data_IF_110214947847
#
_entry.id   IF_110214947847
#
_cell.length_a   1.000
_cell.length_b   1.000
_cell.length_c   1.000
_cell.angle_alpha   90.00
_cell.angle_beta   90.00
_cell.angle_gamma   90.00
#
_symmetry.space_group_name_H-M   'P 1'
#
loop_
_entity.id
_entity.type
_entity.pdbx_description
1 polymer ?
#
# COMPACT_ATOMS: atom_id res chain seq x y z
N UNK A 1 17.43 4.39 -10.12
CA UNK A 1 16.76 5.65 -9.70
C UNK A 1 17.33 6.31 -8.38
N UNK A 2 16.99 7.27 -8.09
CA UNK A 2 16.93 8.01 -6.38
C UNK A 2 15.50 7.65 -5.75
N UNK A 3 15.98 7.65 -4.71
CA UNK A 3 15.22 6.93 -3.28
C UNK A 3 14.08 8.38 -3.65
N UNK A 4 12.57 8.00 -3.04
CA UNK A 4 11.91 9.04 -3.06
C UNK A 4 11.71 9.03 -1.70
N UNK A 5 11.07 10.47 -1.15
CA UNK A 5 10.82 10.37 0.37
C UNK A 5 10.02 11.52 0.16
N UNK A 6 8.60 11.32 0.95
CA UNK A 6 7.73 12.71 1.10
C UNK A 6 7.09 12.52 2.59
N UNK A 7 7.07 13.73 2.93
CA UNK A 7 6.82 13.83 4.46
C UNK A 7 4.86 13.84 4.77
N UNK A 8 4.59 14.09 5.47
CA UNK A 8 2.88 14.05 5.25
C UNK A 8 2.41 15.28 4.74
N UNK A 9 1.45 14.73 3.69
CA UNK A 9 0.80 15.77 2.82
C UNK A 9 1.62 15.67 1.27
N UNK A 10 2.19 15.51 1.38
CA UNK A 10 3.26 15.88 0.15
C UNK A 10 3.18 14.69 -1.03
N UNK A 11 3.42 14.80 -2.13
CA UNK A 11 3.34 14.02 -3.16
C UNK A 11 3.07 14.88 -4.64
N UNK A 12 2.22 14.42 -5.93
CA UNK A 12 1.54 14.75 -6.28
C UNK A 12 0.40 15.12 -6.16
N UNK A 13 -0.28 16.30 -5.99
CA UNK A 13 -2.05 16.64 -5.66
C UNK A 13 -2.82 16.35 -7.34
N UNK A 14 -3.68 15.84 -6.96
CA UNK A 14 -4.62 15.42 -8.37
C UNK A 14 -6.55 15.74 -7.55
N UNK A 15 -7.24 16.25 -8.03
CA UNK A 15 -8.39 16.71 -7.57
C UNK A 15 -8.54 17.39 -6.41
N UNK A 16 -7.92 18.47 -7.21
CA UNK A 16 -7.67 19.65 -6.06
C UNK A 16 -7.45 18.81 -4.30
N UNK A 17 -6.55 18.31 -3.95
CA UNK A 17 -6.15 17.52 -2.85
C UNK A 17 -6.89 16.35 -2.60
N UNK A 18 -7.63 15.84 -3.25
CA UNK A 18 -8.56 14.64 -2.57
C UNK A 18 -7.44 13.39 -2.81
N UNK A 19 -6.71 13.20 -3.86
CA UNK A 19 -5.66 12.19 -4.27
C UNK A 19 -4.24 12.39 -4.13
N UNK A 20 -3.77 12.47 -3.62
CA UNK A 20 -2.16 12.64 -3.70
C UNK A 20 -1.10 11.09 -3.93
N UNK A 21 -0.48 10.97 -5.52
CA UNK A 21 0.23 10.64 -5.68
C UNK A 21 1.50 10.17 -4.84
N UNK A 22 1.82 8.91 -3.95
CA UNK A 22 2.87 8.60 -3.71
C UNK A 22 3.98 8.12 -4.18
N UNK A 23 3.46 7.10 -5.16
CA UNK A 23 4.43 6.41 -5.76
C UNK A 23 4.12 6.21 -7.00
N UNK A 24 4.74 6.40 -7.98
CA UNK A 24 4.68 6.19 -9.89
C UNK A 24 5.39 5.45 -10.33
N UNK A 25 5.95 3.95 -10.15
CA UNK A 25 6.80 2.85 -10.56
C UNK A 25 6.10 2.41 -11.56
N UNK A 26 6.69 1.50 -12.50
CA UNK A 26 5.81 0.20 -13.56
C UNK A 26 5.59 -0.56 -12.25
N UNK A 27 6.19 -0.99 -11.71
CA UNK A 27 5.99 -2.05 -10.62
C UNK A 27 4.90 -2.19 -9.27
N UNK A 28 4.76 -0.51 -9.59
CA UNK A 28 3.93 0.02 -7.88
C UNK A 28 2.91 1.49 -8.39
N UNK A 29 1.74 1.59 -8.22
CA UNK A 29 1.16 2.75 -7.76
C UNK A 29 1.05 3.26 -6.52
N UNK A 30 1.40 4.19 -6.11
CA UNK A 30 0.41 4.33 -4.78
C UNK A 30 -0.32 5.63 -4.62
N UNK A 31 -1.41 5.63 -3.99
CA UNK A 31 -2.19 6.84 -4.07
C UNK A 31 -2.54 6.88 -2.55
N UNK A 32 -2.47 7.79 -1.57
CA UNK A 32 -3.50 8.45 -0.59
C UNK A 32 -4.46 9.64 -1.17
N UNK A 33 -5.75 8.84 -0.76
CA UNK A 33 -7.03 9.72 -1.26
C UNK A 33 -7.68 10.19 0.02
N UNK A 34 -7.96 10.92 -0.10
CA UNK A 34 -9.14 11.96 1.59
C UNK A 34 -10.49 12.18 0.61
N UNK A 35 -11.22 11.10 0.92
CA UNK A 35 -12.40 11.73 0.91
C UNK A 35 -13.51 12.57 2.21
N UNK A 36 -14.26 13.66 1.77
CA UNK A 36 -14.23 14.35 3.01
C UNK A 36 -15.58 14.49 3.47
N UNK A 37 -16.29 12.94 2.64
CA UNK A 37 -17.93 13.10 3.11
C UNK A 37 -18.28 11.56 2.30
N UNK A 38 -19.30 10.66 3.07
CA UNK A 38 -19.56 9.72 2.03
C UNK A 38 -19.93 10.08 0.70
N UNK A 39 -19.49 9.16 -0.15
CA UNK A 39 -19.65 8.81 -1.32
C UNK A 39 -18.89 7.87 -2.22
N UNK A 40 -19.61 7.78 -3.60
CA UNK A 40 -19.01 6.65 -4.48
C UNK A 40 -17.94 6.84 -5.02
N UNK A 41 -17.25 6.07 -5.09
CA UNK A 41 -15.61 6.20 -5.42
C UNK A 41 -15.54 5.34 -6.25
N UNK A 42 -14.98 4.15 -6.76
CA UNK A 42 -15.24 3.27 -7.98
C UNK A 42 -16.42 2.12 -8.18
N UNK A 43 -17.25 2.48 -9.39
CA UNK A 43 -18.50 1.41 -9.87
C UNK A 43 -17.33 0.64 -10.03
N UNK A 44 -18.20 -1.17 -9.85
CA UNK A 44 -18.05 -2.32 -10.06
C UNK A 44 -17.08 -2.57 -10.97
N UNK A 45 -15.92 -3.24 -11.14
CA UNK A 45 -14.96 -3.68 -12.42
C UNK A 45 -13.98 -4.55 -11.71
N UNK A 46 -13.15 -5.01 -12.54
CA UNK A 46 -12.29 -5.50 -12.31
C UNK A 46 -10.51 -5.11 -13.36
N UNK A 47 -9.60 -5.74 -12.92
CA UNK A 47 -8.33 -5.25 -13.77
C UNK A 47 -7.62 -6.82 -14.10
N UNK A 48 -7.25 -6.84 -15.50
CA UNK A 48 -6.74 -7.70 -15.98
C UNK A 48 -5.43 -8.11 -15.71
N UNK A 49 -4.61 -6.76 -15.54
CA UNK A 49 -3.43 -6.69 -15.18
C UNK A 49 -2.94 -6.39 -13.77
N UNK A 50 -3.51 -5.95 -13.15
CA UNK A 50 -3.46 -5.06 -11.76
C UNK A 50 -4.40 -6.00 -10.25
N UNK A 51 -3.42 -6.35 -9.57
CA UNK A 51 -4.19 -6.36 -8.31
C UNK A 51 -4.29 -4.90 -7.70
N UNK A 52 -5.60 -4.54 -7.28
CA UNK A 52 -6.17 -3.59 -6.80
C UNK A 52 -6.33 -3.78 -5.03
N UNK A 53 -5.40 -2.65 -4.11
CA UNK A 53 -5.45 -2.88 -2.99
C UNK A 53 -6.07 -2.06 -2.04
N UNK A 54 -6.29 -1.65 -0.45
CA UNK A 54 -6.74 -0.62 -0.19
C UNK A 54 -6.38 -0.71 1.75
N UNK A 55 -5.75 0.27 1.99
CA UNK A 55 -5.58 0.01 3.49
C UNK A 55 -6.36 1.21 3.78
N UNK A 56 -6.99 1.16 5.26
CA UNK A 56 -7.58 2.39 5.58
C UNK A 56 -7.06 3.02 6.33
N UNK A 57 -6.88 4.56 6.55
CA UNK A 57 -6.01 4.90 7.74
C UNK A 57 -6.87 5.92 8.49
N UNK A 58 -8.27 6.48 7.80
CA UNK A 58 -9.53 7.08 8.49
C UNK A 58 -10.91 7.07 7.62
N UNK A 59 -11.66 6.77 8.94
CA UNK A 59 -12.77 6.90 8.76
C UNK A 59 -13.44 5.48 8.11
N UNK A 60 -13.66 4.95 7.31
CA UNK A 60 -14.45 3.88 6.98
C UNK A 60 -14.54 3.78 4.95
N UNK A 61 -14.38 2.68 4.84
CA UNK A 61 -14.63 1.95 3.07
C UNK A 61 -15.42 1.14 3.26
N UNK A 62 -16.62 0.66 2.35
CA UNK A 62 -17.17 -0.06 2.31
C UNK A 62 -16.35 -0.59 0.50
N UNK A 63 -15.73 -1.49 0.58
CA UNK A 63 -15.59 -2.19 -0.20
C UNK A 63 -15.92 -3.59 -0.81
N UNK A 64 -16.71 -3.55 -2.08
CA UNK A 64 -17.03 -4.71 -2.54
C UNK A 64 -16.20 -5.66 -3.35
N UNK A 65 -16.12 -6.86 -3.14
CA UNK A 65 -15.32 -7.68 -3.62
C UNK A 65 -15.69 -8.70 -4.12
N UNK A 66 -15.94 -9.06 -5.29
CA UNK A 66 -16.52 -10.31 -5.69
C UNK A 66 -18.04 -9.71 -5.98
N UNK A 67 -18.95 -10.59 -5.13
CA UNK A 67 -20.79 -9.92 -4.67
C UNK A 67 -20.79 -9.77 -3.43
N UNK A 68 -19.84 -9.75 -2.24
CA UNK A 68 -19.79 -9.61 -1.07
C UNK A 68 -19.71 -7.69 -0.83
N UNK A 69 -20.74 -7.21 -0.10
CA UNK A 69 -20.10 -5.79 0.52
C UNK A 69 -18.94 -6.01 1.55
N UNK A 70 -17.73 -5.60 1.99
CA UNK A 70 -17.31 -5.36 3.51
C UNK A 70 -17.11 -4.04 3.77
N UNK A 71 -17.60 -3.88 5.06
CA UNK A 71 -16.34 -2.40 5.86
C UNK A 71 -15.43 -2.79 6.14
N UNK A 72 -14.73 -2.04 5.71
CA UNK A 72 -13.36 -1.82 6.34
C UNK A 72 -13.32 -0.46 7.53
N UNK A 73 -12.59 -0.21 8.90
CA UNK A 73 -12.23 0.63 9.75
C UNK A 73 -10.64 0.77 9.34
N UNK A 74 -10.14 1.79 10.04
CA UNK A 74 -8.92 2.12 10.23
C UNK A 74 -7.70 1.03 10.81
N UNK A 75 -6.90 0.76 9.94
CA UNK A 75 -6.17 -0.52 10.11
C UNK A 75 -6.46 -1.85 9.67
N UNK A 76 -7.66 -1.36 8.56
CA UNK A 76 -8.20 -2.82 8.03
C UNK A 76 -7.36 -2.95 6.22
N UNK A 77 -7.17 -3.78 5.69
CA UNK A 77 -6.77 -4.25 4.68
C UNK A 77 -7.84 -4.81 3.65
N UNK A 78 -7.72 -4.58 2.55
CA UNK A 78 -8.30 -5.63 1.38
C UNK A 78 -7.33 -5.24 0.27
N UNK A 79 -7.63 -6.79 -0.32
CA UNK A 79 -6.82 -7.02 -1.79
C UNK A 79 -7.84 -7.54 -2.94
N UNK A 80 -8.20 -7.16 -4.02
CA UNK A 80 -8.34 -7.26 -4.95
C UNK A 80 -7.44 -8.02 -5.96
N UNK A 81 -7.14 -9.53 -6.31
CA UNK A 81 -6.13 -9.90 -7.37
C UNK A 81 -6.47 -9.50 -8.52
N UNK A 82 -5.96 -10.05 -9.56
CA UNK A 82 -6.08 -9.66 -11.24
C UNK A 82 -7.48 -10.58 -11.13
N UNK A 83 -8.39 -9.75 -11.98
CA UNK A 83 -9.88 -10.22 -12.86
C UNK A 83 -10.75 -10.82 -11.42
N UNK A 84 -10.47 -10.41 -10.15
CA UNK A 84 -11.68 -10.24 -9.17
C UNK A 84 -12.00 -8.79 -9.21
N UNK A 85 -13.62 -9.03 -10.00
CA UNK A 85 -14.81 -7.87 -9.35
C UNK A 85 -14.63 -7.12 -7.89
N UNK A 86 -14.56 -5.55 -8.09
CA UNK A 86 -14.37 -4.81 -6.89
C UNK A 86 -14.89 -3.23 -7.18
N UNK A 87 -14.98 -2.90 -6.09
CA UNK A 87 -15.61 -1.38 -6.06
C UNK A 87 -15.66 -0.62 -4.78
N UNK A 88 -15.90 0.15 -4.49
CA UNK A 88 -15.73 1.03 -3.26
C UNK A 88 -16.68 2.24 -2.97
N UNK A 89 -16.85 2.55 -2.07
CA UNK A 89 -17.51 3.88 -1.81
C UNK A 89 -17.19 4.33 -0.08
N UNK A 90 -16.77 5.75 -0.14
CA UNK A 90 -16.43 6.14 1.60
C UNK A 90 -17.80 5.92 2.31
N UNK A 91 -18.00 6.08 3.55
CA UNK A 91 -19.25 5.74 4.41
C UNK A 91 -18.76 6.61 5.20
N UNK A 92 -18.34 7.65 5.24
CA UNK A 92 -17.70 8.75 6.20
C UNK A 92 -16.76 9.59 5.64
N UNK A 93 -16.04 10.62 6.31
CA UNK A 93 -15.00 11.29 6.05
C UNK A 93 -13.48 10.19 5.86
N UNK A 94 -13.08 9.62 5.04
CA UNK A 94 -12.37 8.83 5.00
C UNK A 94 -11.07 9.32 4.18
N UNK A 95 -9.63 8.51 4.99
CA UNK A 95 -8.45 8.54 4.72
C UNK A 95 -7.85 7.27 4.27
N UNK A 96 -7.13 6.77 3.16
CA UNK A 96 -6.81 5.56 2.81
C UNK A 96 -5.76 5.39 1.86
N UNK A 97 -5.07 4.62 1.58
CA UNK A 97 -3.96 3.88 0.47
C UNK A 97 -4.71 2.72 -0.25
N UNK A 98 -4.44 3.08 -1.30
CA UNK A 98 -4.54 2.96 -2.37
C UNK A 98 -3.64 2.22 -3.60
N UNK A 99 -3.61 0.71 -4.03
CA UNK A 99 -1.73 0.28 -3.99
C UNK A 99 -2.20 -0.66 -5.71
N UNK A 100 -1.66 -0.49 -6.91
CA UNK A 100 -1.75 -1.04 -8.08
C UNK A 100 -0.10 -1.62 -8.25
N UNK A 101 -0.79 -2.94 -8.39
CA UNK A 101 0.78 -3.95 -8.51
C UNK A 101 0.01 -4.48 -9.57
N UNK A 102 1.17 -4.51 -10.79
CA UNK A 102 1.97 -3.45 -11.11
C UNK A 102 1.19 -1.96 -11.14
N UNK A 103 1.88 -0.73 -11.23
CA UNK A 103 1.54 0.28 -11.43
C UNK A 103 0.70 1.23 -12.90
N UNK A 104 1.67 0.04 -13.17
CA UNK A 104 1.34 0.62 -15.09
C UNK A 104 0.41 1.10 -15.56
N UNK A 105 0.84 2.91 -15.74
CA UNK A 105 -0.25 3.72 -16.41
C UNK A 105 -0.84 4.29 -15.29
N UNK A 106 -1.42 3.75 -13.96
CA UNK A 106 -2.56 4.51 -13.45
C UNK A 106 -2.49 5.77 -12.14
N UNK A 107 -1.09 6.11 -12.46
CA UNK A 107 -1.23 7.21 -12.20
C UNK A 107 -1.01 8.29 -13.32
N UNK A 108 -0.49 8.18 -14.68
CA UNK A 108 -1.03 8.98 -16.02
C UNK A 108 -2.80 8.78 -16.24
N UNK A 109 -3.46 7.66 -15.49
CA UNK A 109 -4.80 7.95 -15.60
C UNK A 109 -5.45 8.78 -14.82
N UNK A 110 -5.26 8.74 -13.54
CA UNK A 110 -5.66 9.85 -13.01
C UNK A 110 -5.15 11.31 -13.17
N UNK A 111 -4.26 11.78 -13.72
CA UNK A 111 -3.57 13.02 -13.89
C UNK A 111 -4.49 13.40 -15.50
N UNK A 112 -4.50 12.38 -15.93
CA UNK A 112 -5.75 12.60 -17.23
C UNK A 112 -6.93 13.29 -16.71
N UNK A 113 -7.65 12.24 -16.13
CA UNK A 113 -8.78 11.94 -15.10
C UNK A 113 -8.79 13.95 -14.11
N UNK A 114 -7.99 14.27 -13.83
CA UNK A 114 -7.83 15.46 -13.49
C UNK A 114 -7.90 16.73 -14.52
N UNK A 115 -7.30 16.77 -15.17
CA UNK A 115 -7.46 17.08 -16.70
C UNK A 115 -8.81 17.14 -17.41
N UNK A 116 -9.76 16.46 -17.14
CA UNK A 116 -11.07 16.37 -17.36
C UNK A 116 -10.65 15.31 -18.89
N UNK A 117 -10.29 14.97 -19.35
CA UNK A 117 -9.12 13.78 -20.39
C UNK A 117 -9.60 12.64 -19.90
N UNK A 118 -10.12 11.81 -21.38
CA UNK A 118 -10.76 10.30 -20.57
C UNK A 118 -9.21 9.65 -20.74
N UNK A 119 -9.73 8.94 -19.18
CA UNK A 119 -8.87 8.03 -18.81
C UNK A 119 -8.51 6.89 -19.77
N UNK A 120 -7.19 6.24 -19.40
CA UNK A 120 -6.82 4.67 -20.27
C UNK A 120 -6.21 3.91 -19.03
N UNK A 121 -6.77 3.30 -18.54
CA UNK A 121 -6.09 2.36 -17.54
C UNK A 121 -6.82 0.87 -17.57
N UNK A 122 -6.39 -0.18 -17.72
CA UNK A 122 -7.00 -1.38 -16.89
C UNK A 122 -7.89 -2.05 -16.40
N UNK A 123 -8.96 -1.05 -16.65
CA UNK A 123 -10.53 -1.07 -16.01
C UNK A 123 -11.27 -1.96 -16.71
N UNK A 124 -11.85 -2.79 -16.35
CA UNK A 124 -13.26 -3.37 -16.96
C UNK A 124 -14.63 -3.39 -16.00
N UNK A 125 -15.63 -2.35 -16.72
CA UNK A 125 -16.78 -2.50 -15.77
C UNK A 125 -17.48 -4.01 -16.16
N UNK A 126 -18.08 -4.15 -14.72
CA UNK A 126 -18.37 -5.53 -14.53
C UNK A 126 -19.75 -5.79 -13.46
N UNK A 127 -20.52 -6.63 -13.41
CA UNK A 127 -21.38 -6.59 -12.24
C UNK A 127 -21.35 -7.85 -11.21
N UNK A 128 -21.50 -7.09 -9.97
CA UNK A 128 -21.01 -8.16 -9.00
C UNK A 128 -21.23 -9.63 -9.28
N UNK A 129 -19.69 -10.48 -8.86
CA UNK A 129 -20.04 -11.86 -9.03
C UNK A 129 -19.49 -12.00 -10.21
N UNK A 130 -19.49 -11.14 -11.54
CA UNK A 130 -19.80 -11.68 -12.42
C UNK A 130 -17.76 -12.15 -13.15
N UNK A 131 -16.64 -11.99 -11.84
CA UNK A 131 -15.35 -11.99 -12.27
C UNK A 131 -15.25 -13.29 -12.10
N UNK A 132 -13.90 -13.32 -12.18
CA UNK A 132 -12.87 -14.56 -11.28
C UNK A 132 -13.53 -15.08 -9.85
N UNK A 133 -13.95 -15.80 -9.53
CA UNK A 133 -14.85 -15.85 -8.05
C UNK A 133 -13.88 -16.19 -7.37
N UNK A 134 -14.12 -15.19 -5.87
CA UNK A 134 -13.53 -14.68 -4.92
C UNK A 134 -12.64 -15.49 -3.84
N UNK A 135 -11.92 -17.15 -4.66
CA UNK A 135 -11.03 -17.33 -4.01
C UNK A 135 -9.65 -17.37 -3.12
N UNK A 136 -9.14 -15.85 -3.78
CA UNK A 136 -8.25 -15.44 -4.09
C UNK A 136 -8.15 -13.59 -3.07
N UNK A 137 -9.15 -13.51 -2.72
CA UNK A 137 -9.51 -11.93 -2.19
C UNK A 137 -9.13 -11.78 -0.96
N UNK A 138 -9.14 -10.94 -0.46
CA UNK A 138 -7.69 -11.06 0.91
C UNK A 138 -8.65 -9.70 1.62
N UNK A 139 -8.85 -10.27 3.18
CA UNK A 139 -9.91 -9.33 3.72
C UNK A 139 -8.57 -9.79 4.79
N UNK A 140 -8.33 -8.96 5.86
CA UNK A 140 -8.29 -8.39 7.13
C UNK A 140 -8.53 -7.20 7.74
N UNK A 141 -9.42 -8.08 8.74
CA UNK A 141 -9.39 -6.39 10.09
C UNK A 141 -8.54 -5.83 10.62
N UNK A 142 -8.68 -4.80 11.07
CA UNK A 142 -7.65 -4.45 12.04
C UNK A 142 -6.62 -4.88 12.76
N UNK A 143 -5.65 -5.09 12.44
CA UNK A 143 -4.59 -6.38 13.38
C UNK A 143 -4.34 -7.62 13.11
N UNK A 144 -5.45 -7.95 12.31
CA UNK A 144 -5.55 -9.14 11.46
C UNK A 144 -4.03 -9.28 10.59
N UNK A 145 -3.86 -10.36 10.28
CA UNK A 145 -2.81 -11.14 8.87
C UNK A 145 -2.25 -12.22 10.16
N UNK A 146 -1.06 -12.58 8.91
CA UNK A 146 -0.33 -13.96 9.56
C UNK A 146 0.73 -13.27 10.43
N UNK A 147 0.66 -13.34 11.53
CA UNK A 147 1.63 -12.54 12.76
C UNK A 147 2.86 -13.40 12.84
N UNK A 148 4.02 -12.73 12.52
CA UNK A 148 5.81 -13.33 12.79
C UNK A 148 6.46 -12.54 13.68
N UNK A 149 6.77 -13.04 15.11
CA UNK A 149 7.47 -12.51 16.19
C UNK A 149 9.07 -12.64 15.55
N UNK A 150 10.03 -11.40 15.85
CA UNK A 150 11.40 -11.46 15.54
C UNK A 150 11.92 -10.73 16.50
N UNK A 151 13.37 -10.76 16.60
CA UNK A 151 14.18 -9.61 17.84
C UNK A 151 13.46 -8.59 17.32
N UNK A 152 12.85 -7.49 18.63
CA UNK A 152 12.30 -5.93 18.42
C UNK A 152 11.37 -5.67 17.27
N UNK A 153 10.92 -6.70 16.72
CA UNK A 153 9.84 -6.29 15.73
C UNK A 153 8.76 -7.33 15.59
N UNK A 154 7.37 -7.16 15.44
CA UNK A 154 6.58 -7.80 14.80
C UNK A 154 6.35 -7.55 13.53
N UNK A 155 6.05 -8.52 12.86
CA UNK A 155 5.66 -8.21 11.14
C UNK A 155 3.96 -9.23 10.66
N UNK A 156 2.98 -8.41 10.23
CA UNK A 156 1.82 -9.00 10.17
C UNK A 156 1.76 -8.95 8.63
N UNK A 157 1.80 -9.80 7.90
CA UNK A 157 1.36 -10.45 6.58
C UNK A 157 0.15 -9.91 6.59
N UNK A 158 -0.12 -9.10 5.30
CA UNK A 158 -1.55 -8.31 4.71
C UNK A 158 -1.60 -9.25 3.27
N UNK A 159 -0.76 -9.41 2.24
CA UNK A 159 -0.63 -9.66 1.07
C UNK A 159 0.72 -11.01 0.72
N UNK A 160 0.53 -11.45 0.61
CA UNK A 160 1.83 -12.44 -0.05
C UNK A 160 1.18 -12.85 -1.59
N UNK A 161 1.25 -12.11 -2.65
CA UNK A 161 1.06 -12.31 -4.08
C UNK A 161 2.26 -12.26 -4.81
N UNK A 162 2.03 -12.99 -5.87
CA UNK A 162 3.12 -12.58 -6.78
C UNK A 162 3.57 -11.36 -7.00
N UNK A 163 2.42 -10.18 -7.24
CA UNK A 163 2.49 -8.93 -7.73
C UNK A 163 2.90 -8.07 -6.77
N UNK A 164 2.56 -8.62 -5.28
CA UNK A 164 3.14 -7.87 -4.01
C UNK A 164 2.91 -8.68 -2.73
N UNK A 165 3.37 -8.60 -2.15
CA UNK A 165 3.78 -8.36 -0.75
C UNK A 165 3.74 -7.35 0.36
N UNK A 166 2.17 -7.14 1.07
CA UNK A 166 2.22 -5.80 1.78
C UNK A 166 2.36 -6.96 3.34
N UNK A 167 3.04 -5.96 4.29
CA UNK A 167 3.46 -6.24 5.88
C UNK A 167 3.33 -4.89 6.49
N UNK A 168 2.22 -5.17 7.60
CA UNK A 168 2.56 -4.31 8.50
C UNK A 168 3.80 -4.46 10.03
N UNK A 169 4.85 -3.35 10.15
CA UNK A 169 5.65 -3.69 10.75
C UNK A 169 5.26 -2.93 12.26
N UNK A 170 5.83 -3.45 13.54
CA UNK A 170 5.51 -2.76 14.84
C UNK A 170 7.21 -2.78 15.13
N UNK A 171 7.96 -1.80 15.17
CA UNK A 171 8.92 -1.78 15.52
C UNK A 171 9.04 -1.50 16.74
N UNK A 172 9.88 -1.98 17.82
CA UNK A 172 10.34 -1.81 19.17
C UNK A 172 11.40 -0.90 19.68
N UNK A 173 10.94 0.06 20.23
CA UNK A 173 12.35 0.37 20.70
C UNK A 173 13.71 -0.05 20.53
N UNK A 174 14.75 1.08 20.14
CA UNK A 174 16.02 -0.15 19.46
C UNK A 174 16.24 -1.27 18.41
N UNK A 175 15.04 -1.41 17.64
CA UNK A 175 14.88 -2.25 16.70
C UNK A 175 16.00 -2.04 15.21
N UNK A 176 17.32 -2.39 15.09
CA UNK A 176 18.55 -2.02 14.68
C UNK A 176 18.23 -2.08 13.41
N UNK A 177 17.36 -3.17 12.34
CA UNK A 177 16.57 -2.84 11.60
C UNK A 177 18.03 -3.56 10.54
N UNK A 178 17.71 -4.00 9.16
CA UNK A 178 18.73 -5.20 8.46
C UNK A 178 19.99 -3.87 7.79
N UNK A 179 21.05 -4.41 7.85
CA UNK A 179 21.97 -3.78 7.38
C UNK A 179 21.52 -3.19 5.81
N UNK A 180 22.25 -1.53 5.34
CA UNK A 180 22.10 -1.10 4.35
C UNK A 180 22.28 -2.06 2.85
N UNK A 181 21.16 -2.01 1.63
CA UNK A 181 21.18 -3.44 1.33
C UNK A 181 20.24 -2.38 -0.41
N UNK A 182 20.70 -3.44 -1.23
CA UNK A 182 19.79 -3.14 -2.67
C UNK A 182 18.80 -4.38 -3.16
N UNK A 183 17.92 -4.03 -3.53
CA UNK A 183 17.36 -5.15 -4.33
C UNK A 183 17.27 -4.64 -6.10
N UNK A 184 17.19 -6.00 -6.89
CA UNK A 184 17.95 -5.79 -8.01
C UNK A 184 16.17 -5.97 -9.26
N UNK A 185 15.56 -6.35 -8.30
CA UNK A 185 13.96 -6.90 -9.01
C UNK A 185 12.84 -6.63 -8.66
N UNK A 186 12.69 -5.72 -7.66
CA UNK A 186 11.55 -5.11 -6.99
C UNK A 186 11.89 -3.63 -6.35
N UNK A 187 10.88 -2.82 -6.12
CA UNK A 187 10.70 -1.77 -5.45
C UNK A 187 10.39 -2.39 -4.02
N UNK A 188 11.32 -1.35 -3.07
CA UNK A 188 10.98 -1.50 -1.60
C UNK A 188 10.13 -0.64 -1.05
N UNK A 189 9.00 -0.18 -0.63
CA UNK A 189 8.09 1.00 -0.30
C UNK A 189 7.86 0.88 1.28
N UNK A 190 7.83 2.15 2.08
CA UNK A 190 7.05 2.58 3.07
C UNK A 190 6.18 3.30 3.70
N UNK A 191 5.08 3.10 4.15
CA UNK A 191 4.40 3.94 4.57
C UNK A 191 4.18 4.29 6.59
N UNK A 192 4.74 5.30 6.87
CA UNK A 192 4.46 5.00 8.58
C UNK A 192 3.38 5.71 8.33
N UNK A 193 3.04 4.56 9.63
CA UNK A 193 1.59 4.58 9.86
C UNK A 193 1.73 5.29 11.61
N UNK A 194 2.68 5.05 12.80
CA UNK A 194 2.78 5.69 13.77
C UNK A 194 3.99 5.74 14.29
N UNK A 195 4.69 6.24 14.77
CA UNK A 195 5.98 7.21 15.82
C UNK A 195 6.76 7.62 14.52
N UNK A 196 8.26 7.39 14.77
CA UNK A 196 9.36 8.37 14.13
C UNK A 196 10.55 7.16 13.62
N UNK A 197 10.42 6.20 12.65
CA UNK A 197 11.44 5.35 12.70
C UNK A 197 12.16 6.10 11.80
N UNK A 198 13.72 5.41 11.44
CA UNK A 198 14.53 5.97 10.74
C UNK A 198 14.85 5.27 9.72
N UNK A 199 15.05 5.93 8.53
CA UNK A 199 14.99 5.40 7.45
C UNK A 199 16.49 6.17 6.76
N UNK A 200 17.35 5.10 6.12
CA UNK A 200 18.45 4.88 5.03
C UNK A 200 17.90 5.38 3.93
N UNK A 201 18.34 5.80 2.95
CA UNK A 201 18.00 6.00 1.47
C UNK A 201 18.90 6.94 0.72
N UNK A 202 19.67 6.11 0.29
CA UNK A 202 20.80 6.50 -1.05
C UNK A 202 22.35 6.67 0.52
N UNK A 203 22.13 7.79 0.52
CA UNK A 203 22.99 8.44 1.43
C UNK A 203 22.30 9.35 2.58
N UNK A 204 21.24 9.15 2.90
CA UNK A 204 20.93 10.13 3.96
C UNK A 204 20.25 8.94 5.03
N UNK A 205 20.03 9.71 5.80
CA UNK A 205 18.94 8.96 7.31
C UNK A 205 18.27 9.97 7.44
N UNK A 206 16.91 10.21 7.67
CA UNK A 206 16.04 10.68 8.06
C UNK A 206 14.81 9.95 8.76
N UNK A 207 14.78 10.90 10.21
CA UNK A 207 13.61 10.25 11.02
C UNK A 207 12.51 11.00 10.25
N UNK A 208 11.09 10.27 10.38
CA UNK A 208 10.00 10.34 9.22
C UNK A 208 8.75 10.16 10.55
N UNK A 209 7.86 11.22 10.80
CA UNK A 209 6.31 11.21 10.96
C UNK A 209 5.33 10.05 10.53
N UNK A 210 4.59 9.68 11.03
CA UNK A 210 3.24 9.32 10.69
C UNK A 210 2.85 9.82 9.64
N UNK A 211 2.46 9.30 8.46
CA UNK A 211 2.24 9.94 7.42
C UNK A 211 3.09 10.08 6.22
N UNK A 212 4.15 9.92 6.51
CA UNK A 212 5.43 10.01 5.69
C UNK A 212 5.42 8.87 4.47
N UNK A 213 6.22 9.16 3.26
CA UNK A 213 6.59 8.00 2.52
C UNK A 213 7.47 7.68 2.27
N UNK A 214 7.87 6.70 2.01
CA UNK A 214 9.52 6.15 1.23
C UNK A 214 9.75 5.29 0.53
N UNK A 215 10.08 5.20 -0.85
CA UNK A 215 10.63 4.09 -1.65
C UNK A 215 11.79 3.84 -2.24
N UNK A 216 12.64 3.12 -2.28
CA UNK A 216 13.85 2.60 -2.86
C UNK A 216 13.29 1.52 -3.90
N UNK A 217 13.76 2.46 -5.12
CA UNK A 217 13.62 1.94 -6.05
C UNK A 217 14.56 1.09 -6.55
N UNK A 218 14.30 0.03 -7.55
CA UNK A 218 15.54 -1.00 -8.15
C UNK A 218 16.94 -0.42 -7.91
N UNK A 219 17.81 -1.02 -7.25
CA UNK A 219 19.22 -1.01 -6.90
C UNK A 219 19.42 0.66 -6.17
N UNK A 220 18.74 0.85 -5.57
CA UNK A 220 18.51 1.91 -4.15
C UNK A 220 19.24 1.38 -3.20
N UNK A 221 20.03 1.81 -2.32
CA UNK A 221 20.59 1.24 -1.04
C UNK A 221 19.43 1.90 -0.31
N UNK A 222 19.13 0.75 0.88
CA UNK A 222 17.88 1.79 1.74
C UNK A 222 18.70 0.61 3.00
N UNK A 223 17.72 0.69 4.09
CA UNK A 223 17.59 0.45 4.89
C UNK A 223 16.73 1.27 6.05
N UNK A 224 15.68 0.54 7.13
CA UNK A 224 14.80 1.36 8.57
C UNK A 224 15.33 0.60 9.38
N UNK A 225 14.84 1.19 10.21
CA UNK A 225 15.36 1.14 11.94
C UNK A 225 14.29 1.68 13.19
N UNK A 226 14.45 1.87 14.18
CA UNK A 226 13.29 2.34 15.27
C UNK A 226 14.73 2.93 16.35
N UNK A 227 15.45 3.35 16.10
CA UNK A 227 16.40 4.05 17.31
C UNK A 227 15.73 4.63 18.40
N UNK A 228 13.88 5.30 18.05
CA UNK A 228 13.76 6.18 18.96
C UNK A 228 13.20 5.30 20.60
N UNK A 229 12.44 6.06 21.19
CA UNK A 229 12.32 5.39 22.44
C UNK A 229 10.89 4.93 22.76
N UNK A 230 9.88 5.31 21.59
CA UNK A 230 8.75 4.88 21.26
C UNK A 230 9.01 3.93 20.33
N UNK A 231 7.51 2.45 20.20
CA UNK A 231 6.99 2.26 19.37
C UNK A 231 7.20 2.84 18.16
N UNK A 232 7.16 2.41 16.57
CA UNK A 232 6.87 3.05 15.91
C UNK A 232 6.15 1.50 14.44
N UNK A 233 5.50 2.03 13.91
CA UNK A 233 4.39 1.15 12.89
C UNK A 233 4.49 1.52 11.45
N UNK A 234 5.07 0.75 10.52
CA UNK A 234 4.77 1.03 8.97
C UNK A 234 4.42 0.13 8.30
N UNK A 235 3.89 0.20 7.06
CA UNK A 235 3.50 -0.67 5.96
C UNK A 235 4.86 -0.65 5.33
N UNK A 236 5.22 -2.04 4.48
CA UNK A 236 6.55 -2.44 4.14
C UNK A 236 5.72 -2.88 2.88
N UNK A 237 5.90 -2.20 1.23
CA UNK A 237 5.41 -2.94 -0.04
C UNK A 237 6.43 -3.33 -0.57
N UNK A 238 6.44 -4.46 -1.04
CA UNK A 238 7.50 -5.18 -1.77
C UNK A 238 6.84 -5.53 -3.43
N UNK A 239 7.19 -4.33 -4.11
CA UNK A 239 6.67 -4.74 -5.66
C UNK A 239 7.61 -4.93 -7.07
N UNK A 240 7.25 -6.37 -7.84
CA UNK A 240 6.69 -7.36 -7.09
C UNK A 240 7.31 -8.10 -5.82
N UNK A 241 6.26 -9.27 -5.14
CA UNK A 241 6.25 -9.75 -4.17
C UNK A 241 8.23 -10.15 -3.53
N UNK A 242 8.53 -11.16 -4.89
CA UNK A 242 9.85 -11.60 -4.98
C UNK A 242 9.81 -12.64 -3.80
N UNK A 243 8.99 -13.17 -3.48
CA UNK A 243 9.08 -14.19 -1.68
C UNK A 243 9.71 -13.73 -0.82
N UNK A 244 9.60 -11.89 -0.81
CA UNK A 244 9.62 -11.49 1.21
C UNK A 244 8.77 -12.30 1.99
N UNK A 245 7.27 -12.37 1.75
CA UNK A 245 6.68 -13.09 2.87
C UNK A 245 6.94 -14.62 3.19
N UNK A 246 7.98 -15.46 2.62
CA UNK A 246 8.26 -16.38 2.90
C UNK A 246 9.57 -15.96 3.50
N UNK A 247 10.25 -15.52 3.19
CA UNK A 247 11.69 -15.09 4.11
C UNK A 247 11.30 -14.38 5.58
N UNK A 248 10.40 -13.72 5.41
CA UNK A 248 9.99 -13.37 6.52
C UNK A 248 9.73 -14.48 7.53
N UNK A 249 8.85 -15.57 7.34
CA UNK A 249 8.50 -17.25 7.85
C UNK A 249 9.84 -17.55 8.10
N UNK A 250 10.82 -17.78 7.15
CA UNK A 250 11.92 -18.58 7.72
C UNK A 250 12.70 -17.49 8.50
N UNK A 251 13.30 -16.26 8.69
CA UNK A 251 13.64 -15.55 9.66
C UNK A 251 13.14 -15.49 11.34
N UNK A 252 11.51 -15.98 11.27
CA UNK A 252 11.04 -16.23 12.62
C UNK A 252 10.73 -17.73 13.42
N UNK A 253 11.20 -18.55 12.60
CA UNK A 253 11.05 -19.78 13.11
C UNK A 253 12.52 -20.65 13.09
#
# INVERSE_FOLDING_TARGET
>A
MAGVVHRPGEGESLFGGRIVIKADFEQLCITESLFPDARDGATPHFHRLHADSFYVLEGGLAVLVDDEEKLLSPGAFACAPQEVVHGFRSTSRSRFLNFHTPGGGFAENLRARDRGEPGGFDSVDAEPGSGRTGADAIFFPPGEGERLEGKNRVATIKAGLEEVALIEFELEPGFAGPDPHTHDDHVDSFYVLEGEPEFFVDDKRLRLDAGSYVAAPIGTMHAFSNPGPQRARVLNVHAPSTGFHDRLREMSS
#
